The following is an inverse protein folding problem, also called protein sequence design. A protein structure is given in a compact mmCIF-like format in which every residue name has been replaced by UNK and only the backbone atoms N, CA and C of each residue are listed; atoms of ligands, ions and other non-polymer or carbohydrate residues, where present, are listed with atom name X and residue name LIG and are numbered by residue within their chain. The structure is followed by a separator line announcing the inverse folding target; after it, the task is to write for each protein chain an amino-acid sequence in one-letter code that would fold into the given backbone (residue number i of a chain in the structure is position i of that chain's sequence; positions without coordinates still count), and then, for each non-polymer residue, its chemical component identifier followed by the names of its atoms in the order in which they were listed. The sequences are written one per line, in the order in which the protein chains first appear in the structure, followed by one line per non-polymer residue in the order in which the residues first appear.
data_IF_135081716035
#
_entry.id   IF_135081716035
#
_cell.length_a   1.000
_cell.length_b   1.000
_cell.length_c   1.000
_cell.angle_alpha   90.00
_cell.angle_beta   90.00
_cell.angle_gamma   90.00
#
_symmetry.space_group_name_H-M   'P 1'
#
loop_
_entity.id
_entity.type
_entity.pdbx_description
1 polymer ?
#
# COMPACT_ATOMS: atom_id res chain seq x y z
N UNK A 1 9.23 -4.73 1.88
CA UNK A 1 7.34 -5.07 1.69
C UNK A 1 6.70 -5.04 3.29
N UNK A 2 5.38 -4.42 3.46
CA UNK A 2 4.75 -4.13 4.37
C UNK A 2 4.44 -5.28 5.23
N UNK A 3 4.19 -6.30 4.99
CA UNK A 3 4.45 -7.61 5.51
C UNK A 3 5.98 -7.83 7.10
N UNK A 4 6.74 -6.66 7.46
CA UNK A 4 7.92 -6.47 7.89
C UNK A 4 9.18 -7.26 7.00
N UNK A 5 8.97 -7.50 5.83
CA UNK A 5 10.21 -8.41 5.29
C UNK A 5 11.00 -6.92 4.41
N UNK A 6 12.55 -7.27 4.72
CA UNK A 6 13.13 -6.49 3.43
C UNK A 6 14.40 -7.14 3.51
N UNK A 7 15.67 -6.79 2.26
CA UNK A 7 16.43 -6.76 2.48
C UNK A 7 17.84 -5.64 1.90
N UNK A 8 18.70 -5.98 2.22
CA UNK A 8 19.95 -4.63 1.79
C UNK A 8 21.20 -5.28 1.12
N UNK A 9 22.22 -4.09 0.40
CA UNK A 9 22.78 -4.41 -0.31
C UNK A 9 23.90 -4.57 1.15
N UNK A 10 25.38 -4.79 0.54
CA UNK A 10 26.54 -4.42 0.99
C UNK A 10 27.22 -3.39 0.93
N UNK A 11 28.02 -2.71 1.90
CA UNK A 11 28.43 -0.95 1.37
C UNK A 11 29.17 -1.22 0.05
N UNK A 12 29.56 -2.30 -0.30
CA UNK A 12 30.49 -2.01 -1.56
C UNK A 12 29.25 -2.14 -2.91
N UNK A 13 27.66 -2.34 -2.80
CA UNK A 13 27.06 -2.35 -3.76
C UNK A 13 26.71 -3.65 -4.10
N UNK A 14 27.62 -4.87 -3.43
CA UNK A 14 27.33 -6.40 -4.01
C UNK A 14 25.87 -6.60 -3.36
N UNK A 15 25.38 -7.99 -3.63
CA UNK A 15 24.03 -8.29 -3.09
C UNK A 15 24.65 -9.24 -1.60
N UNK A 16 23.77 -9.18 -0.82
CA UNK A 16 23.53 -9.13 0.72
C UNK A 16 23.39 -11.02 0.17
N UNK A 17 22.01 -10.70 0.54
CA UNK A 17 20.82 -11.95 -0.19
C UNK A 17 20.05 -11.45 -1.08
N UNK A 18 19.13 -12.33 -1.87
CA UNK A 18 17.97 -12.09 -2.28
C UNK A 18 16.68 -12.57 -1.88
N UNK A 19 17.23 -13.38 -0.39
CA UNK A 19 15.91 -13.36 0.21
C UNK A 19 15.89 -11.89 1.35
N UNK A 20 14.75 -12.47 1.75
CA UNK A 20 14.70 -11.64 3.12
C UNK A 20 15.62 -11.32 4.08
N UNK A 21 15.74 -10.78 4.84
CA UNK A 21 16.42 -10.82 6.12
C UNK A 21 16.25 -9.71 7.31
N UNK A 22 15.96 -10.78 7.99
CA UNK A 22 15.09 -9.62 9.74
C UNK A 22 16.60 -9.81 10.60
N UNK A 23 17.25 -10.43 10.39
CA UNK A 23 18.90 -9.97 11.44
C UNK A 23 19.10 -9.03 10.48
N UNK A 24 19.54 -8.64 9.32
CA UNK A 24 20.24 -7.56 9.06
C UNK A 24 19.70 -6.34 8.77
N UNK A 25 18.10 -6.11 9.22
CA UNK A 25 17.39 -5.38 9.58
C UNK A 25 17.30 -4.81 10.64
N UNK A 26 17.73 -5.95 11.65
CA UNK A 26 17.23 -6.06 13.44
C UNK A 26 18.94 -5.26 13.67
N UNK A 27 19.68 -5.58 12.81
CA UNK A 27 21.36 -4.88 12.97
C UNK A 27 21.28 -3.37 12.56
N UNK A 28 20.25 -3.02 11.30
CA UNK A 28 20.19 -1.58 10.98
C UNK A 28 19.67 -1.30 11.84
N UNK A 29 18.50 -1.18 12.55
CA UNK A 29 18.19 -0.24 13.30
C UNK A 29 18.94 0.10 14.78
N UNK A 30 20.00 -0.81 15.21
CA UNK A 30 21.09 -0.67 15.82
C UNK A 30 21.93 0.13 15.68
N UNK A 31 22.34 -0.02 14.28
CA UNK A 31 23.39 1.18 13.54
C UNK A 31 22.54 2.15 13.93
N UNK A 32 21.25 2.38 13.32
CA UNK A 32 20.84 3.65 13.20
C UNK A 32 20.89 4.45 14.65
N UNK A 33 20.71 3.90 15.51
CA UNK A 33 20.47 4.29 17.05
C UNK A 33 22.07 4.32 17.72
N UNK A 34 22.86 3.93 16.83
CA UNK A 34 24.12 4.36 17.20
C UNK A 34 24.70 5.40 16.71
N UNK A 35 24.41 5.31 15.68
CA UNK A 35 24.74 6.61 14.65
C UNK A 35 23.86 8.15 14.65
N UNK A 36 22.85 7.99 15.11
CA UNK A 36 22.09 9.16 15.54
C UNK A 36 21.34 9.21 16.77
N UNK A 37 21.64 8.80 18.06
CA UNK A 37 21.45 8.46 19.18
C UNK A 37 20.11 9.04 19.39
N UNK A 38 19.10 8.54 18.01
CA UNK A 38 17.91 8.28 18.45
C UNK A 38 17.13 6.89 18.07
N UNK A 39 16.18 6.09 18.25
CA UNK A 39 16.02 4.66 17.91
C UNK A 39 14.99 5.36 16.29
N UNK A 40 14.20 3.72 16.10
CA UNK A 40 13.99 4.19 14.52
C UNK A 40 12.33 4.71 14.41
N UNK A 41 12.03 5.11 15.80
CA UNK A 41 10.39 5.01 16.43
C UNK A 41 10.78 6.82 16.59
N UNK A 42 11.81 7.46 17.08
CA UNK A 42 11.89 8.89 17.05
C UNK A 42 12.21 9.12 15.78
N UNK A 43 13.32 8.66 14.84
CA UNK A 43 13.30 8.73 13.82
C UNK A 43 11.70 8.74 12.49
N UNK A 44 11.10 7.98 12.73
CA UNK A 44 9.80 8.20 12.14
C UNK A 44 9.20 8.92 12.86
N UNK A 45 9.20 9.28 14.04
CA UNK A 45 8.10 10.40 14.43
C UNK A 45 8.94 12.30 14.30
N UNK A 46 10.19 12.26 13.28
CA UNK A 46 10.57 13.34 13.14
C UNK A 46 10.22 13.27 11.33
N UNK A 47 10.09 11.99 10.45
CA UNK A 47 9.65 12.20 9.26
C UNK A 47 8.31 12.27 9.52
N UNK A 48 7.31 12.15 10.28
CA UNK A 48 5.87 12.40 10.06
C UNK A 48 5.84 13.95 10.17
N UNK A 49 6.46 14.49 10.90
CA UNK A 49 6.29 15.90 11.61
C UNK A 49 6.72 16.94 10.58
N UNK A 50 7.79 16.22 9.15
CA UNK A 50 8.04 17.27 8.48
C UNK A 50 6.84 16.51 6.74
N UNK A 51 6.85 15.15 6.54
CA UNK A 51 6.07 14.92 5.71
C UNK A 51 4.90 14.93 5.83
N UNK A 52 4.01 14.25 7.19
CA UNK A 52 2.63 14.67 7.79
C UNK A 52 2.87 13.00 8.02
N UNK A 53 1.85 12.78 9.16
CA UNK A 53 1.58 11.19 9.83
C UNK A 53 0.49 10.91 9.04
N UNK A 54 0.77 9.34 8.11
CA UNK A 54 -0.33 8.61 7.85
C UNK A 54 -1.42 7.57 8.48
N UNK A 55 -2.75 7.54 8.20
CA UNK A 55 -3.25 6.58 8.71
C UNK A 55 -3.49 5.26 7.69
N UNK A 56 -3.11 4.20 8.11
CA UNK A 56 -2.85 3.32 7.65
C UNK A 56 -3.43 1.86 7.76
N UNK A 57 -5.04 1.32 6.77
CA UNK A 57 -5.39 -0.24 7.96
C UNK A 57 -5.36 -0.99 6.17
N UNK A 58 -5.36 -1.91 6.37
CA UNK A 58 -6.36 -3.04 5.76
C UNK A 58 -7.42 -3.76 5.97
N UNK A 59 -8.21 -3.77 5.59
CA UNK A 59 -9.71 -4.58 5.36
C UNK A 59 -9.55 -5.98 4.37
N UNK A 60 -10.30 -6.94 4.74
CA UNK A 60 -10.83 -7.86 4.19
C UNK A 60 -12.40 -7.46 3.82
N UNK A 61 -12.84 -7.82 2.56
CA UNK A 61 -14.37 -7.97 2.03
C UNK A 61 -14.88 -8.83 1.33
N UNK A 62 -15.47 -9.65 1.47
CA UNK A 62 -15.99 -10.29 0.40
C UNK A 62 -16.21 -10.87 -0.65
N UNK A 63 -15.93 -11.46 -1.62
CA UNK A 63 -15.62 -11.55 -3.03
C UNK A 63 -16.02 -13.39 -3.48
N UNK A 64 -17.10 -13.57 -4.23
CA UNK A 64 -17.04 -14.50 -5.22
C UNK A 64 -15.85 -14.81 -6.53
N UNK A 65 -15.99 -15.80 -6.61
CA UNK A 65 -15.15 -16.64 -7.25
C UNK A 65 -14.53 -15.57 -8.54
N UNK A 66 -15.93 -15.43 -8.98
CA UNK A 66 -15.93 -14.82 -9.95
C UNK A 66 -15.49 -13.09 -9.91
N UNK A 67 -16.36 -12.57 -8.89
CA UNK A 67 -16.05 -11.58 -8.75
C UNK A 67 -14.57 -11.07 -8.34
N UNK A 68 -13.74 -12.20 -7.83
CA UNK A 68 -11.94 -12.09 -7.81
C UNK A 68 -11.56 -12.15 -9.02
N UNK A 69 -11.74 -12.95 -10.09
CA UNK A 69 -11.59 -13.07 -11.26
C UNK A 69 -11.36 -11.67 -12.39
N UNK A 70 -12.69 -11.30 -11.61
CA UNK A 70 -12.60 -9.90 -12.61
C UNK A 70 -12.27 -8.82 -12.03
N UNK A 71 -11.64 -9.08 -10.45
CA UNK A 71 -10.89 -8.18 -9.70
C UNK A 71 -9.57 -8.00 -10.58
N UNK A 72 -8.99 -9.56 -10.97
CA UNK A 72 -7.97 -9.68 -11.29
C UNK A 72 -7.49 -8.94 -12.34
N UNK A 73 -7.99 -9.28 -13.43
CA UNK A 73 -8.66 -8.67 -14.68
C UNK A 73 -8.52 -7.19 -15.17
N UNK A 74 -8.59 -6.47 -14.14
CA UNK A 74 -9.74 -5.03 -13.91
C UNK A 74 -9.07 -4.12 -15.03
N UNK A 75 -9.50 -3.32 -16.09
CA UNK A 75 -8.78 -2.19 -16.64
C UNK A 75 -9.10 -1.25 -16.01
N UNK A 76 -7.89 -0.06 -15.86
CA UNK A 76 -8.11 1.60 -15.71
C UNK A 76 -8.97 1.87 -15.69
N UNK A 77 -9.91 1.81 -17.17
CA UNK A 77 -10.95 2.07 -17.52
C UNK A 77 -12.36 2.30 -16.78
N UNK A 78 -12.32 0.67 -16.41
CA UNK A 78 -13.42 0.25 -15.47
C UNK A 78 -13.33 1.33 -14.22
N UNK A 79 -12.76 2.61 -14.21
CA UNK A 79 -13.00 3.10 -12.63
C UNK A 79 -13.50 4.50 -13.21
N UNK A 80 -14.76 4.62 -13.20
CA UNK A 80 -15.40 5.97 -13.71
C UNK A 80 -15.18 7.33 -12.51
N UNK A 81 -15.14 6.57 -11.77
CA UNK A 81 -15.24 7.95 -10.51
C UNK A 81 -14.32 8.83 -10.70
N UNK A 82 -14.52 10.04 -10.36
CA UNK A 82 -13.82 11.57 -10.65
C UNK A 82 -12.94 11.93 -9.14
N UNK A 83 -13.41 11.12 -8.26
CA UNK A 83 -12.95 11.92 -6.71
C UNK A 83 -13.15 10.47 -5.73
N UNK A 84 -11.79 10.50 -4.53
CA UNK A 84 -12.25 9.75 -3.47
C UNK A 84 -12.05 10.35 -2.54
N UNK A 85 -12.67 10.07 -1.51
CA UNK A 85 -13.13 10.61 0.05
C UNK A 85 -12.97 12.67 -0.30
N UNK A 86 -13.76 12.78 -1.31
CA UNK A 86 -13.46 14.42 -1.69
C UNK A 86 -12.25 14.75 -2.32
N UNK A 87 -11.40 14.39 -2.80
CA UNK A 87 -10.34 14.54 -3.17
C UNK A 87 -10.22 14.04 -4.78
N UNK A 88 -9.51 14.26 -5.97
CA UNK A 88 -9.45 14.26 -7.05
C UNK A 88 -9.00 13.21 -7.66
N UNK A 89 -8.93 12.17 -8.07
CA UNK A 89 -8.42 10.79 -8.48
C UNK A 89 -7.13 11.05 -9.62
N UNK A 90 -5.78 11.31 -9.36
CA UNK A 90 -4.67 11.34 -9.67
C UNK A 90 -3.81 10.45 -10.71
N UNK A 91 -4.55 8.93 -10.19
CA UNK A 91 -4.08 7.95 -11.26
C UNK A 91 -4.97 6.47 -10.64
N UNK A 92 -4.95 5.66 -11.26
CA UNK A 92 -6.34 4.81 -11.55
C UNK A 92 -5.09 3.37 -12.45
N UNK A 93 -4.78 2.40 -11.75
CA UNK A 93 -3.51 1.63 -12.01
C UNK A 93 -4.31 0.24 -11.66
N UNK A 94 -3.61 -0.40 -12.97
CA UNK A 94 -3.68 -2.03 -12.91
C UNK A 94 -2.32 -2.92 -12.88
N UNK A 95 -1.54 -2.06 -13.32
CA UNK A 95 0.32 -2.53 -13.01
C UNK A 95 0.96 -1.37 -12.63
N UNK A 96 2.73 -2.50 -12.26
CA UNK A 96 3.38 -1.24 -11.30
C UNK A 96 4.06 -0.35 -11.93
N UNK A 97 4.16 0.67 -11.85
CA UNK A 97 5.12 1.71 -12.62
C UNK A 97 6.53 1.48 -12.40
N UNK A 98 6.80 0.72 -11.50
CA UNK A 98 8.32 0.13 -11.65
C UNK A 98 8.85 -0.96 -12.79
N UNK A 99 8.00 -1.41 -13.22
CA UNK A 99 8.50 -3.19 -14.08
C UNK A 99 7.43 -3.33 -15.22
N UNK A 100 5.78 -2.30 -14.68
CA UNK A 100 5.15 -2.88 -15.87
C UNK A 100 4.42 -4.38 -15.26
N UNK A 101 4.83 -4.85 -14.07
CA UNK A 101 4.12 -6.11 -14.46
C UNK A 101 2.53 -5.80 -13.57
N UNK A 102 1.49 -6.67 -14.03
CA UNK A 102 0.30 -6.68 -13.09
C UNK A 102 0.09 -7.00 -12.34
N UNK A 103 -0.67 -5.74 -11.26
CA UNK A 103 -1.47 -6.15 -9.99
C UNK A 103 -1.76 -6.91 -9.70
N UNK A 104 -2.25 -7.75 -10.65
CA UNK A 104 -4.00 -8.22 -10.48
C UNK A 104 -4.63 -7.81 -9.74
N UNK A 105 -5.33 -6.69 -10.02
CA UNK A 105 -5.75 -5.84 -9.51
C UNK A 105 -5.93 -4.29 -9.58
N UNK A 106 -6.39 -3.77 -8.72
CA UNK A 106 -6.72 -2.23 -8.98
C UNK A 106 -5.77 -1.04 -7.68
N UNK A 107 -4.96 -0.25 -7.82
CA UNK A 107 -4.76 0.83 -6.92
C UNK A 107 -5.48 2.57 -7.50
N UNK A 108 -5.94 2.98 -6.88
CA UNK A 108 -6.40 4.38 -6.99
C UNK A 108 -5.76 5.36 -6.24
N UNK A 109 -5.36 6.63 -6.35
CA UNK A 109 -4.67 7.09 -5.80
C UNK A 109 -4.98 8.92 -6.26
N UNK A 110 -5.29 9.88 -4.88
CA UNK A 110 -5.17 10.93 -5.13
C UNK A 110 -4.05 12.01 -4.30
N UNK A 111 -3.95 12.97 -4.28
CA UNK A 111 -3.00 13.83 -3.45
C UNK A 111 -2.65 13.28 -2.24
N UNK A 112 -3.86 12.91 -1.10
CA UNK A 112 -4.22 13.01 -0.02
C UNK A 112 -3.89 11.27 0.78
N UNK A 113 -4.49 10.96 0.06
CA UNK A 113 -4.60 9.46 0.15
C UNK A 113 -4.66 8.43 -1.05
N UNK A 114 -4.87 7.18 -0.96
CA UNK A 114 -4.79 5.81 -2.09
C UNK A 114 -5.33 4.81 -1.46
N UNK A 115 -5.87 3.57 -2.34
CA UNK A 115 -6.28 2.38 -1.96
C UNK A 115 -5.93 1.28 -2.88
N UNK A 116 -5.49 0.40 -2.03
CA UNK A 116 -5.30 -0.33 -3.44
C UNK A 116 -6.35 -1.97 -3.34
N UNK A 117 -6.57 -2.68 -4.12
CA UNK A 117 -7.44 -4.11 -4.00
C UNK A 117 -6.63 -4.89 -5.04
N UNK A 118 -6.78 -6.10 -3.91
CA UNK A 118 -6.52 -7.41 -5.27
C UNK A 118 -7.50 -9.19 -4.41
N UNK A 119 -7.16 -9.80 -5.16
CA UNK A 119 -8.43 -10.49 -4.62
C UNK A 119 -7.74 -11.45 -3.66
N UNK A 120 -8.05 -12.28 -2.26
CA UNK A 120 -6.87 -13.00 -1.45
C UNK A 120 -6.74 -14.46 -2.69
N UNK A 121 -5.36 -14.90 -2.29
CA UNK A 121 -5.09 -16.36 -2.83
C UNK A 121 -6.26 -17.64 -2.48
N UNK A 122 -6.38 -17.18 -1.09
CA UNK A 122 -6.95 -18.72 -0.27
C UNK A 122 -8.28 -18.27 0.10
N UNK A 123 -8.79 -17.42 -0.07
CA UNK A 123 -10.32 -17.09 0.78
C UNK A 123 -11.10 -16.83 -0.28
N UNK A 124 -12.45 -16.49 -0.21
CA UNK A 124 -13.81 -15.92 -0.93
C UNK A 124 -13.67 -14.23 -0.20
N UNK A 125 -12.47 -13.86 -0.31
CA UNK A 125 -12.04 -11.90 0.17
C UNK A 125 -11.33 -11.35 -1.01
N UNK A 126 -11.77 -9.72 -1.17
CA UNK A 126 -10.46 -9.41 -1.70
C UNK A 126 -9.73 -8.38 -0.56
N UNK A 127 -8.78 -8.43 -0.77
CA UNK A 127 -8.15 -6.81 0.20
C UNK A 127 -8.15 -5.81 -0.38
N UNK A 128 -8.18 -4.95 0.87
CA UNK A 128 -8.78 -3.72 0.49
C UNK A 128 -7.39 -2.93 1.47
N UNK A 129 -6.43 -2.23 0.51
CA UNK A 129 -5.39 -1.58 1.57
C UNK A 129 -5.35 -0.23 1.47
N UNK A 130 -5.66 0.99 2.40
CA UNK A 130 -6.11 2.01 2.13
C UNK A 130 -4.91 2.84 3.24
N UNK A 131 -4.46 4.24 2.81
CA UNK A 131 -3.61 5.02 3.02
C UNK A 131 -4.19 6.67 3.57
N UNK A 132 -4.22 6.99 4.62
CA UNK A 132 -4.43 9.00 4.28
C UNK A 132 -3.82 9.59 5.10
N UNK A 133 -3.40 10.62 4.48
CA UNK A 133 -2.28 11.88 5.03
C UNK A 133 -3.11 13.10 5.95
N UNK A 134 -4.54 12.66 5.80
CA UNK A 134 -5.89 13.25 6.70
C UNK A 134 -5.78 12.71 7.70
N UNK A 135 -5.10 11.65 8.78
CA UNK A 135 -5.91 10.96 9.25
C UNK A 135 -6.84 9.83 9.16
N UNK A 136 -7.32 9.35 10.68
CA UNK A 136 -8.19 8.37 10.44
C UNK A 136 -9.84 8.40 9.82
N UNK A 137 -10.19 9.65 10.24
CA UNK A 137 -11.69 9.88 9.64
C UNK A 137 -11.63 10.33 8.16
N UNK A 138 -10.46 9.96 7.44
CA UNK A 138 -10.13 10.71 6.07
C UNK A 138 -10.14 8.91 5.48
N UNK A 139 -9.41 8.52 6.08
CA UNK A 139 -9.15 6.60 5.91
C UNK A 139 -10.05 6.02 5.82
N UNK A 140 -11.27 6.26 6.50
CA UNK A 140 -12.37 5.51 6.78
C UNK A 140 -13.17 6.20 5.64
N UNK A 141 -13.56 7.10 5.45
CA UNK A 141 -13.64 7.35 3.81
C UNK A 141 -13.40 7.02 2.55
N UNK A 142 -12.29 7.26 2.41
CA UNK A 142 -11.28 6.03 1.66
C UNK A 142 -11.66 5.03 1.51
N UNK A 143 -12.04 4.24 2.58
CA UNK A 143 -12.38 2.76 2.63
C UNK A 143 -13.52 2.69 1.92
N UNK A 144 -14.62 3.50 2.73
CA UNK A 144 -16.37 3.12 2.13
C UNK A 144 -16.43 3.10 0.84
N UNK A 145 -15.81 4.77 0.26
CA UNK A 145 -15.71 4.70 -1.21
C UNK A 145 -15.24 3.62 -2.13
N UNK A 146 -13.80 3.39 -1.49
CA UNK A 146 -13.22 2.63 -2.31
C UNK A 146 -13.77 0.94 -2.49
N UNK A 147 -14.47 0.29 -1.47
CA UNK A 147 -15.42 -0.56 -1.93
C UNK A 147 -16.69 -0.34 -2.37
N UNK A 148 -17.60 0.86 -2.78
CA UNK A 148 -17.84 1.37 -3.69
C UNK A 148 -17.98 1.26 -4.87
N UNK A 149 -16.28 1.22 -5.19
CA UNK A 149 -15.71 1.98 -6.28
C UNK A 149 -15.62 0.88 -6.86
N UNK A 150 -14.87 -0.47 -6.21
CA UNK A 150 -14.54 -1.85 -6.64
C UNK A 150 -15.82 -2.44 -7.16
N UNK A 151 -16.78 -2.25 -6.06
CA UNK A 151 -18.46 -3.37 -6.47
C UNK A 151 -19.08 -2.67 -7.63
N UNK A 152 -18.06 -1.37 -8.21
CA UNK A 152 -18.77 -0.26 -9.40
C UNK A 152 -18.30 -1.51 -10.85
N UNK A 153 -16.75 -1.28 -10.41
CA UNK A 153 -16.08 -1.79 -11.72
C UNK A 153 -16.11 -3.57 -11.71
N UNK A 154 -16.47 -4.39 -10.53
CA UNK A 154 -16.95 -5.32 -10.93
C UNK A 154 -18.39 -6.22 -11.29
#
# INVERSE_FOLDING_TARGET
EESAGATLLRRDGSVWTTDKDGLALGLLAGEMTARTGRDPGELYAALTAELGDPAYARIDAPASPEQKQRLAALSPDAVTAAELAGDRIVSRETVARGNGASLGGLKVSTTEGWFAARPSGTENVYKLYAESFRGADHLERIQEEARVIVERAL
#
